data_IF_816448615597
#
_entry.id   IF_816448615597
#
_cell.length_a   1.000
_cell.length_b   1.000
_cell.length_c   1.000
_cell.angle_alpha   90.00
_cell.angle_beta   90.00
_cell.angle_gamma   90.00
#
_symmetry.space_group_name_H-M   'P 1'
#
loop_
_entity.id
_entity.type
_entity.pdbx_description
1 polymer ?
#
# COMPACT_ATOMS: atom_id res chain seq x y z
N UNK A 1 3.28 -21.27 -29.05
CA UNK A 1 3.30 -21.51 -27.40
C UNK A 1 3.64 -19.82 -26.96
N UNK A 2 2.57 -20.02 -26.29
CA UNK A 2 2.07 -19.01 -26.01
C UNK A 2 3.25 -18.20 -24.41
N UNK A 3 4.37 -17.50 -24.40
CA UNK A 3 5.11 -17.36 -23.39
C UNK A 3 4.74 -16.77 -22.33
N UNK A 4 3.75 -15.59 -22.54
CA UNK A 4 2.94 -15.02 -21.49
C UNK A 4 2.72 -14.15 -22.81
N UNK A 5 2.19 -12.76 -21.97
CA UNK A 5 1.81 -11.22 -22.68
C UNK A 5 3.24 -10.75 -22.36
N UNK A 6 3.38 -9.62 -23.69
CA UNK A 6 4.83 -9.00 -23.34
C UNK A 6 4.86 -7.78 -22.50
N UNK A 7 5.52 -7.48 -21.94
CA UNK A 7 6.09 -6.52 -20.14
C UNK A 7 5.74 -7.07 -19.49
N UNK A 8 5.10 -8.76 -19.17
CA UNK A 8 4.93 -9.01 -17.76
C UNK A 8 5.48 -10.47 -17.96
N UNK A 9 6.14 -10.69 -18.84
CA UNK A 9 6.71 -12.07 -18.63
C UNK A 9 8.17 -12.24 -17.41
N UNK A 10 8.14 -12.75 -16.92
CA UNK A 10 9.54 -13.23 -15.91
C UNK A 10 10.45 -13.35 -16.35
N UNK A 11 11.21 -12.60 -15.46
CA UNK A 11 12.84 -12.71 -16.51
C UNK A 11 13.46 -14.12 -16.16
N UNK A 12 13.42 -14.55 -16.12
CA UNK A 12 13.39 -16.71 -16.13
C UNK A 12 13.31 -17.17 -17.44
N UNK A 13 11.89 -16.95 -17.65
CA UNK A 13 11.14 -17.15 -18.65
C UNK A 13 11.94 -16.82 -19.92
N UNK A 14 11.71 -15.55 -20.10
CA UNK A 14 12.75 -14.63 -21.09
C UNK A 14 14.22 -15.22 -21.73
N UNK A 15 14.96 -15.50 -20.25
CA UNK A 15 16.46 -16.26 -20.46
C UNK A 15 16.03 -16.90 -21.15
N UNK A 16 15.31 -18.05 -20.99
CA UNK A 16 14.93 -19.41 -21.15
C UNK A 16 14.60 -19.95 -22.72
N UNK A 17 13.80 -18.60 -23.06
CA UNK A 17 12.79 -18.83 -24.24
C UNK A 17 13.37 -19.70 -25.62
N UNK A 18 15.03 -19.27 -26.01
CA UNK A 18 15.22 -20.07 -26.88
C UNK A 18 15.66 -21.84 -26.52
N UNK A 19 15.52 -22.33 -25.50
CA UNK A 19 15.88 -23.61 -25.23
C UNK A 19 14.22 -24.09 -26.02
N UNK A 20 14.57 -25.46 -26.43
CA UNK A 20 13.80 -26.16 -26.93
C UNK A 20 12.43 -26.49 -26.07
N UNK A 21 11.21 -26.65 -26.07
CA UNK A 21 10.42 -27.08 -25.17
C UNK A 21 10.47 -29.07 -24.96
N UNK A 22 10.43 -28.67 -23.87
CA UNK A 22 10.89 -29.95 -22.61
C UNK A 22 12.09 -30.60 -22.36
N UNK A 23 13.11 -29.14 -22.66
CA UNK A 23 14.06 -28.88 -22.23
C UNK A 23 13.87 -28.66 -20.75
N UNK A 24 14.93 -29.46 -19.71
CA UNK A 24 14.55 -28.96 -18.11
C UNK A 24 14.93 -27.73 -17.88
N UNK A 25 15.95 -27.05 -18.13
CA UNK A 25 16.49 -26.05 -18.30
C UNK A 25 15.69 -25.02 -18.45
N UNK A 26 14.67 -25.43 -19.19
CA UNK A 26 13.62 -24.21 -20.08
C UNK A 26 12.99 -23.76 -18.81
N UNK A 27 12.50 -22.40 -18.50
CA UNK A 27 11.23 -21.99 -17.25
C UNK A 27 10.14 -21.65 -18.21
N UNK A 28 9.12 -22.28 -17.62
CA UNK A 28 7.65 -22.03 -18.25
C UNK A 28 6.74 -21.12 -17.14
N UNK A 29 5.92 -20.64 -18.12
CA UNK A 29 4.44 -20.03 -16.94
C UNK A 29 4.22 -20.92 -15.58
N UNK A 30 4.44 -20.33 -14.12
CA UNK A 30 4.22 -21.25 -12.61
C UNK A 30 4.01 -19.80 -12.38
N UNK A 31 3.45 -20.52 -10.83
CA UNK A 31 2.78 -19.47 -9.56
C UNK A 31 3.67 -18.49 -9.42
N UNK A 32 5.15 -18.65 -9.54
CA UNK A 32 6.42 -17.68 -9.67
C UNK A 32 6.56 -16.27 -10.67
N UNK A 33 6.46 -17.20 -11.49
CA UNK A 33 6.15 -16.44 -12.57
C UNK A 33 4.95 -15.14 -12.73
N UNK A 34 3.84 -15.89 -12.43
CA UNK A 34 2.51 -15.19 -12.33
C UNK A 34 2.67 -13.66 -11.18
N UNK A 35 3.33 -14.53 -10.18
CA UNK A 35 4.18 -13.51 -8.92
C UNK A 35 4.59 -12.03 -9.54
N UNK A 36 5.71 -12.27 -10.39
CA UNK A 36 5.96 -11.09 -11.19
C UNK A 36 5.20 -10.43 -12.00
N UNK A 37 4.76 -11.11 -12.85
CA UNK A 37 3.93 -10.67 -13.87
C UNK A 37 2.46 -9.42 -12.62
N UNK A 38 2.07 -9.98 -11.42
CA UNK A 38 1.30 -9.10 -10.87
C UNK A 38 2.39 -8.32 -10.33
N UNK A 39 3.13 -8.38 -9.70
CA UNK A 39 4.14 -6.95 -9.57
C UNK A 39 4.28 -5.64 -10.13
N UNK A 40 4.49 -6.54 -11.57
CA UNK A 40 4.41 -5.61 -12.62
C UNK A 40 3.07 -4.67 -12.88
N UNK A 41 1.96 -5.63 -12.82
CA UNK A 41 0.82 -4.76 -12.76
C UNK A 41 0.21 -4.11 -11.93
N UNK A 42 0.35 -4.51 -10.84
CA UNK A 42 -0.04 -3.12 -9.61
C UNK A 42 1.34 -2.03 -9.86
N UNK A 43 2.47 -1.90 -9.89
CA UNK A 43 3.38 -0.73 -10.04
C UNK A 43 2.57 -0.10 -11.28
N UNK A 44 2.44 -0.74 -12.21
CA UNK A 44 1.90 0.28 -13.64
C UNK A 44 0.56 0.53 -13.37
N UNK A 45 -0.36 -0.27 -12.84
CA UNK A 45 -1.25 0.79 -12.37
C UNK A 45 -1.34 1.70 -11.31
N UNK A 46 -0.26 1.61 -10.25
CA UNK A 46 -0.27 2.90 -9.49
C UNK A 46 0.38 3.54 -10.18
N UNK A 47 1.57 3.52 -10.57
CA UNK A 47 2.78 4.47 -11.13
C UNK A 47 2.74 4.82 -12.51
N UNK A 48 1.92 4.21 -13.47
CA UNK A 48 2.00 4.86 -14.92
C UNK A 48 3.26 4.30 -15.68
N UNK A 49 4.13 3.68 -15.33
CA UNK A 49 5.09 3.47 -15.73
C UNK A 49 5.45 2.25 -15.43
N UNK A 50 6.58 1.33 -16.10
CA UNK A 50 6.96 0.12 -16.25
C UNK A 50 7.85 -0.18 -15.52
N UNK A 51 7.92 -1.19 -14.52
CA UNK A 51 9.09 -0.88 -13.26
C UNK A 51 10.72 -1.45 -14.11
N UNK A 52 11.12 -1.71 -15.09
CA UNK A 52 12.08 -2.26 -16.07
C UNK A 52 12.30 -1.75 -17.20
N UNK A 53 11.17 -0.85 -17.33
CA UNK A 53 11.59 0.18 -18.62
C UNK A 53 12.09 1.21 -18.66
N UNK A 54 13.50 1.57 -18.14
CA UNK A 54 14.52 2.73 -17.81
C UNK A 54 15.12 3.65 -18.94
N UNK A 55 16.25 3.90 -18.97
CA UNK A 55 16.86 4.69 -19.77
C UNK A 55 18.39 3.57 -20.44
N UNK A 56 18.39 2.48 -19.62
CA UNK A 56 19.68 1.79 -20.28
C UNK A 56 19.17 0.98 -21.38
N UNK A 57 20.29 1.30 -22.07
CA UNK A 57 20.56 0.20 -23.57
C UNK A 57 22.00 -0.64 -23.16
N UNK A 58 21.21 -2.09 -23.31
CA UNK A 58 22.79 -2.98 -23.31
C UNK A 58 22.69 -3.64 -24.95
N UNK A 59 21.88 -3.13 -25.59
CA UNK A 59 22.21 -3.56 -27.57
C UNK A 59 21.90 -2.67 -28.37
N UNK A 60 22.49 -2.57 -29.01
CA UNK A 60 22.20 -1.82 -30.41
C UNK A 60 21.15 -2.47 -31.43
N UNK A 61 21.10 -3.69 -31.17
CA UNK A 61 19.82 -4.82 -31.74
C UNK A 61 18.65 -4.18 -30.82
N UNK A 62 17.44 -3.99 -31.35
CA UNK A 62 16.37 -3.95 -30.55
C UNK A 62 15.72 -5.09 -30.04
N UNK A 63 15.96 -6.35 -30.36
CA UNK A 63 14.94 -7.24 -30.23
C UNK A 63 15.59 -8.16 -28.76
N UNK A 64 17.52 -8.02 -29.38
CA UNK A 64 18.50 -8.50 -28.33
C UNK A 64 18.06 -7.32 -27.02
N UNK A 65 18.32 -6.26 -27.30
CA UNK A 65 18.29 -5.70 -25.91
C UNK A 65 16.60 -5.80 -24.74
N UNK A 66 15.78 -5.80 -25.90
CA UNK A 66 14.39 -6.48 -25.11
C UNK A 66 14.48 -7.59 -24.16
N UNK A 67 15.41 -8.13 -25.28
CA UNK A 67 15.31 -9.86 -24.52
C UNK A 67 16.63 -10.13 -22.88
N UNK A 68 17.82 -8.72 -23.11
CA UNK A 68 18.34 -8.25 -22.10
C UNK A 68 18.08 -7.69 -21.06
N UNK A 69 16.98 -6.85 -21.10
CA UNK A 69 16.44 -5.47 -20.49
C UNK A 69 15.36 -6.07 -19.49
N UNK A 70 14.36 -7.17 -20.18
CA UNK A 70 13.47 -7.61 -19.19
C UNK A 70 13.93 -9.42 -19.01
N UNK A 71 15.40 -9.69 -19.45
CA UNK A 71 15.37 -10.72 -19.04
C UNK A 71 16.60 -10.75 -17.67
N UNK A 72 18.04 -11.44 -18.49
CA UNK A 72 19.09 -11.55 -17.55
C UNK A 72 19.67 -10.13 -16.98
N UNK A 73 19.61 -9.07 -17.84
CA UNK A 73 20.13 -7.62 -17.48
C UNK A 73 19.02 -7.15 -16.57
N UNK A 74 17.43 -7.23 -15.95
CA UNK A 74 16.46 -6.61 -15.56
C UNK A 74 17.30 -6.17 -14.77
N UNK A 75 16.25 -4.85 -14.23
CA UNK A 75 17.26 -3.79 -13.34
C UNK A 75 15.53 -2.74 -13.00
N UNK A 76 15.37 -2.97 -12.05
CA UNK A 76 14.55 -2.08 -10.93
C UNK A 76 14.93 -0.97 -11.84
N UNK A 77 13.90 0.34 -12.42
CA UNK A 77 14.21 1.82 -12.80
C UNK A 77 14.16 2.88 -11.90
N UNK A 78 13.67 2.10 -10.40
CA UNK A 78 13.49 3.02 -9.31
C UNK A 78 14.65 2.33 -7.76
N UNK A 79 15.74 1.13 -8.89
CA UNK A 79 16.95 0.61 -8.11
C UNK A 79 17.37 1.69 -6.84
N UNK A 80 17.30 1.49 -5.34
CA UNK A 80 17.96 2.84 -4.68
C UNK A 80 19.59 2.75 -4.96
N UNK A 81 20.46 1.81 -5.33
CA UNK A 81 22.11 1.79 -5.71
C UNK A 81 22.45 1.97 -6.74
N UNK A 82 21.60 1.10 -7.56
CA UNK A 82 22.03 1.13 -9.21
C UNK A 82 20.86 1.82 -10.38
N UNK A 83 21.63 3.74 -10.44
CA UNK A 83 20.93 3.90 -11.24
C UNK A 83 20.97 3.92 -12.58
N UNK A 84 21.52 2.77 -12.79
CA UNK A 84 22.03 2.76 -14.30
C UNK A 84 20.89 2.75 -15.03
N UNK A 85 19.66 2.54 -15.16
CA UNK A 85 18.41 1.63 -15.65
C UNK A 85 17.42 2.90 -14.99
N UNK A 86 17.73 4.19 -14.46
CA UNK A 86 17.10 5.39 -14.04
C UNK A 86 16.26 5.62 -15.66
N UNK A 87 14.42 5.94 -15.68
CA UNK A 87 14.14 6.32 -16.69
C UNK A 87 14.55 8.07 -16.89
N UNK A 88 14.72 8.16 -18.12
CA UNK A 88 15.04 9.14 -18.54
C UNK A 88 14.14 10.52 -19.40
N UNK A 89 13.85 11.61 -18.32
CA UNK A 89 12.90 12.64 -18.90
C UNK A 89 12.70 13.27 -20.40
N UNK A 90 13.64 12.82 -20.80
CA UNK A 90 13.75 13.18 -22.39
C UNK A 90 13.00 12.82 -23.27
N UNK A 91 12.94 10.76 -22.61
CA UNK A 91 12.31 9.92 -23.65
C UNK A 91 10.75 9.40 -23.39
N UNK A 92 10.45 10.34 -22.57
CA UNK A 92 9.44 10.72 -21.95
C UNK A 92 8.26 11.72 -22.73
N UNK A 93 6.74 11.36 -23.52
CA UNK A 93 5.84 11.51 -23.53
C UNK A 93 5.47 12.84 -22.76
N UNK A 94 5.33 14.28 -23.24
CA UNK A 94 4.59 15.32 -22.22
C UNK A 94 3.34 14.64 -21.40
N UNK A 95 2.83 14.05 -22.01
CA UNK A 95 1.40 13.11 -21.31
C UNK A 95 1.91 12.10 -20.39
N UNK A 96 2.64 11.75 -20.40
CA UNK A 96 3.61 10.63 -19.28
C UNK A 96 3.74 11.65 -18.05
N UNK A 97 4.07 12.60 -17.82
CA UNK A 97 4.51 13.80 -17.16
C UNK A 97 3.54 14.51 -16.33
N UNK A 98 3.54 14.64 -14.63
CA UNK A 98 4.97 14.25 -14.27
C UNK A 98 4.84 12.56 -13.48
N UNK A 99 3.77 12.11 -13.96
CA UNK A 99 3.84 10.88 -13.31
C UNK A 99 4.95 9.23 -13.72
N UNK A 100 5.42 9.69 -15.54
CA UNK A 100 6.42 8.90 -15.40
C UNK A 100 7.82 9.08 -14.99
N UNK A 101 8.01 10.37 -14.32
CA UNK A 101 9.32 10.66 -13.48
C UNK A 101 9.62 10.18 -12.06
N UNK A 102 10.46 9.38 -12.03
CA UNK A 102 10.57 8.50 -10.86
C UNK A 102 11.11 10.23 -9.69
N UNK A 103 11.60 10.86 -9.83
CA UNK A 103 12.83 11.69 -9.25
C UNK A 103 11.19 12.75 -9.08
N UNK A 104 10.02 12.64 -9.38
CA UNK A 104 8.97 13.51 -9.24
C UNK A 104 7.77 12.92 -8.65
N UNK A 105 7.67 11.90 -9.12
CA UNK A 105 6.59 10.67 -8.49
C UNK A 105 7.26 9.31 -8.20
N UNK A 106 8.26 9.14 -7.08
CA UNK A 106 8.60 8.15 -6.55
C UNK A 106 7.70 7.14 -6.35
N UNK A 107 8.10 5.09 -6.30
CA UNK A 107 7.45 4.58 -6.08
C UNK A 107 7.40 4.84 -4.20
N UNK A 108 8.21 5.44 -3.50
CA UNK A 108 7.41 5.62 -2.17
C UNK A 108 6.66 6.08 -1.95
N UNK A 109 5.69 7.01 -3.04
CA UNK A 109 4.33 8.15 -2.46
C UNK A 109 3.15 6.53 -2.28
N UNK A 110 3.78 5.19 -3.09
CA UNK A 110 2.53 4.23 -2.78
C UNK A 110 2.56 3.94 -0.86
N UNK A 111 3.50 4.79 -0.21
CA UNK A 111 3.14 4.21 1.28
C UNK A 111 4.16 3.43 1.78
N UNK A 112 3.98 2.85 2.62
CA UNK A 112 5.23 1.65 3.73
C UNK A 112 5.10 0.25 3.08
N UNK A 113 4.15 -0.16 3.31
CA UNK A 113 3.46 -1.00 2.91
C UNK A 113 3.55 -2.19 1.17
N UNK A 114 3.25 -1.19 0.43
CA UNK A 114 3.45 -1.32 -1.06
C UNK A 114 5.03 -1.52 -1.15
N UNK A 115 5.69 0.25 -0.18
CA UNK A 115 7.15 0.12 -1.24
C UNK A 115 8.03 -0.91 -0.45
N UNK A 116 7.64 -1.78 0.94
CA UNK A 116 8.41 -3.42 0.78
C UNK A 116 8.26 -4.24 0.17
N UNK A 117 6.66 -3.82 -0.39
CA UNK A 117 6.72 -5.08 -1.34
C UNK A 117 6.90 -5.10 -2.80
N UNK A 118 7.44 -3.86 -3.08
CA UNK A 118 8.04 -3.38 -4.54
C UNK A 118 9.30 -3.68 -4.43
N UNK A 119 10.10 -3.19 -3.02
CA UNK A 119 11.69 -4.04 -3.23
C UNK A 119 11.70 -5.27 -3.08
N UNK A 120 10.82 -5.99 -2.35
CA UNK A 120 10.99 -6.96 -2.47
C UNK A 120 10.55 -8.18 -3.72
N UNK A 121 9.86 -7.59 -4.51
CA UNK A 121 9.26 -7.75 -6.29
C UNK A 121 10.86 -7.54 -7.10
N UNK A 122 11.16 -6.09 -7.05
CA UNK A 122 12.12 -5.85 -8.24
C UNK A 122 13.57 -6.13 -7.64
N UNK A 123 13.72 -5.62 -6.42
CA UNK A 123 14.92 -6.00 -5.71
C UNK A 123 15.33 -7.21 -5.71
N UNK A 124 15.18 -7.67 -4.12
CA UNK A 124 15.47 -9.23 -3.95
C UNK A 124 14.75 -10.33 -4.64
N UNK A 125 13.68 -10.20 -5.18
CA UNK A 125 12.84 -11.40 -5.73
C UNK A 125 12.73 -10.98 -7.53
N UNK A 126 13.56 -10.11 -7.95
CA UNK A 126 13.71 -10.05 -9.83
C UNK A 126 14.38 -11.08 -9.96
N UNK A 127 15.24 -11.53 -9.39
CA UNK A 127 16.21 -12.45 -10.11
C UNK A 127 16.38 -14.28 -9.30
N UNK A 128 15.41 -13.40 -8.05
CA UNK A 128 15.44 -14.96 -7.23
C UNK A 128 13.85 -14.90 -6.89
N UNK A 129 12.95 -15.99 -7.90
CA UNK A 129 11.90 -16.06 -7.59
C UNK A 129 10.98 -16.88 -6.22
N UNK A 130 11.76 -17.19 -5.48
CA UNK A 130 11.27 -17.68 -4.02
C UNK A 130 11.48 -16.49 -3.35
N UNK A 131 11.62 -15.32 -3.41
CA UNK A 131 11.30 -14.24 -2.46
C UNK A 131 10.03 -13.33 -2.98
N UNK A 132 9.56 -13.73 -4.33
CA UNK A 132 8.51 -12.59 -4.50
C UNK A 132 7.78 -12.82 -3.62
N UNK A 133 6.60 -11.67 -3.39
CA UNK A 133 5.67 -11.41 -2.66
C UNK A 133 4.25 -12.84 -3.27
N UNK A 134 3.55 -12.84 -2.44
CA UNK A 134 2.21 -13.77 -2.58
C UNK A 134 1.32 -12.65 -2.88
N UNK A 135 0.46 -13.40 -3.90
CA UNK A 135 -1.37 -12.49 -3.73
C UNK A 135 -1.47 -11.73 -2.59
N UNK A 136 -1.86 -13.00 -1.65
CA UNK A 136 -2.37 -12.12 -0.38
C UNK A 136 -1.77 -11.18 0.36
N UNK A 137 -0.43 -11.03 0.46
CA UNK A 137 0.36 -10.14 0.54
C UNK A 137 0.29 -8.92 -0.28
N UNK A 138 -0.05 -9.15 -1.18
CA UNK A 138 -0.55 -7.57 -2.18
C UNK A 138 -1.71 -7.13 -1.78
N UNK A 139 -2.78 -8.21 -1.53
CA UNK A 139 -4.15 -7.46 -0.73
C UNK A 139 -3.74 -7.18 0.12
N UNK A 140 -3.88 -7.80 1.35
CA UNK A 140 -3.18 -7.15 3.09
C UNK A 140 -2.76 -5.45 2.75
N UNK A 141 -1.41 -5.67 1.65
CA UNK A 141 -0.79 -4.35 1.71
C UNK A 141 -1.93 -3.40 1.23
N UNK A 142 -2.57 -3.69 -0.05
CA UNK A 142 -3.45 -2.74 -0.58
C UNK A 142 -4.28 -1.82 -0.18
N UNK A 143 -4.92 -3.20 1.08
CA UNK A 143 -6.10 -2.86 1.99
C UNK A 143 -5.50 -1.76 3.22
N UNK A 144 -4.75 -2.43 3.70
CA UNK A 144 -3.39 -1.48 4.34
C UNK A 144 -3.60 0.02 4.13
N UNK A 145 -3.19 0.20 2.79
CA UNK A 145 -2.96 0.99 2.24
C UNK A 145 -4.03 2.54 1.78
N UNK A 146 -4.84 1.83 1.41
CA UNK A 146 -6.40 2.36 1.28
C UNK A 146 -6.70 2.79 2.73
N UNK A 147 -6.60 2.36 3.98
CA UNK A 147 -6.38 2.92 5.12
C UNK A 147 -5.86 3.75 5.52
N UNK A 148 -4.39 4.10 4.93
CA UNK A 148 -3.39 5.45 4.99
C UNK A 148 -3.51 6.60 3.85
N UNK A 149 -5.08 6.69 3.56
CA UNK A 149 -5.34 7.62 2.37
C UNK A 149 -5.94 8.67 2.88
N UNK A 150 -5.49 9.76 2.62
CA UNK A 150 -5.38 11.34 3.44
C UNK A 150 -6.50 11.91 2.36
N UNK A 151 -7.53 12.90 2.35
CA UNK A 151 -7.74 13.73 1.63
C UNK A 151 -7.28 14.87 1.34
N UNK A 152 -6.56 15.34 -0.10
CA UNK A 152 -6.03 16.71 -0.01
C UNK A 152 -7.04 17.55 0.29
N UNK A 153 -6.26 18.74 1.04
CA UNK A 153 -6.66 20.11 0.89
C UNK A 153 -7.20 20.60 -0.14
N UNK A 154 -6.63 20.79 -1.35
CA UNK A 154 -6.69 21.47 -1.90
C UNK A 154 -7.70 20.87 -3.16
N UNK A 155 -8.90 21.67 -2.99
CA UNK A 155 -9.93 21.33 -4.31
C UNK A 155 -9.22 21.02 -5.74
N UNK A 156 -8.28 21.83 -6.29
CA UNK A 156 -7.71 21.60 -7.33
C UNK A 156 -6.70 20.72 -7.59
N UNK A 157 -6.51 19.61 -6.73
CA UNK A 157 -5.72 18.65 -6.96
C UNK A 157 -6.39 17.64 -7.83
N UNK A 158 -5.81 17.26 -8.66
CA UNK A 158 -6.42 15.99 -9.60
C UNK A 158 -5.98 14.83 -9.14
N UNK A 159 -5.90 14.26 -8.16
CA UNK A 159 -5.23 13.04 -7.26
C UNK A 159 -6.41 12.90 -6.13
N UNK A 160 -6.93 14.21 -5.56
CA UNK A 160 -8.05 14.03 -4.95
C UNK A 160 -7.81 13.86 -3.59
N UNK A 161 -6.59 12.40 -3.07
CA UNK A 161 -6.40 11.84 -1.90
C UNK A 161 -4.87 10.99 -2.07
N UNK A 162 -4.00 11.34 -1.37
CA UNK A 162 -2.41 11.14 -1.37
C UNK A 162 -2.32 9.87 0.15
N UNK A 163 -1.75 9.06 -0.11
CA UNK A 163 -1.32 8.14 0.84
C UNK A 163 -0.20 8.90 1.84
N UNK A 164 -0.59 8.95 3.32
CA UNK A 164 0.08 9.50 4.28
C UNK A 164 1.21 9.12 4.28
N UNK A 165 2.77 9.66 4.34
CA UNK A 165 4.08 9.44 4.31
C UNK A 165 4.59 9.32 5.77
N UNK A 166 3.83 9.11 6.85
CA UNK A 166 4.29 9.29 8.17
C UNK A 166 4.62 10.76 8.71
N UNK A 167 4.98 11.22 8.02
CA UNK A 167 5.92 12.40 8.62
C UNK A 167 5.06 13.50 9.18
N UNK A 168 6.06 14.46 10.19
CA UNK A 168 4.79 14.93 11.14
C UNK A 168 4.18 16.23 10.29
N UNK A 169 4.36 16.39 8.90
CA UNK A 169 3.90 17.73 8.34
C UNK A 169 4.06 17.26 6.97
N UNK A 170 2.61 16.46 6.85
CA UNK A 170 2.08 16.00 5.75
C UNK A 170 2.00 16.79 4.27
N UNK A 171 2.33 16.71 3.37
CA UNK A 171 2.24 17.39 2.15
C UNK A 171 1.91 16.06 1.01
N UNK A 172 0.72 16.72 0.10
CA UNK A 172 0.23 16.02 -1.22
C UNK A 172 1.30 15.69 -2.05
N UNK A 173 1.97 14.73 -1.99
CA UNK A 173 2.97 14.34 -3.08
C UNK A 173 2.82 14.69 -4.81
N UNK A 174 1.31 15.07 -4.98
CA UNK A 174 1.01 15.54 -6.65
C UNK A 174 1.13 17.11 -6.60
N UNK A 175 0.92 17.49 -5.52
CA UNK A 175 0.20 19.12 -6.00
C UNK A 175 1.22 20.16 -4.58
N UNK A 176 2.07 19.23 -3.86
CA UNK A 176 2.75 19.89 -3.11
C UNK A 176 2.03 20.48 -1.86
N UNK A 177 0.40 20.44 -1.89
CA UNK A 177 0.04 21.27 -1.08
C UNK A 177 0.11 20.29 0.73
N UNK A 178 0.51 21.32 1.68
CA UNK A 178 1.12 20.88 2.97
C UNK A 178 -0.31 20.78 3.44
N UNK A 179 -0.72 19.75 4.52
CA UNK A 179 -1.66 19.77 5.37
C UNK A 179 -1.57 20.94 6.34
N UNK A 180 -3.31 21.31 6.85
CA UNK A 180 -3.08 22.44 8.06
C UNK A 180 -4.20 21.62 8.64
N UNK A 181 -4.10 21.89 9.94
CA UNK A 181 -4.48 21.05 10.93
C UNK A 181 -4.25 20.24 11.89
N UNK A 182 -5.58 19.50 12.86
CA UNK A 182 -4.87 18.32 13.57
C UNK A 182 -5.45 17.39 12.99
N UNK A 183 -4.23 16.15 12.36
CA UNK A 183 -4.58 14.86 11.77
C UNK A 183 -4.29 13.75 12.76
N UNK A 184 -5.29 12.95 13.28
CA UNK A 184 -5.35 11.96 13.83
C UNK A 184 -4.87 11.01 12.87
N UNK A 185 -3.62 10.27 13.91
CA UNK A 185 -3.28 8.44 12.95
C UNK A 185 -3.69 8.02 14.45
N UNK A 186 -4.39 6.57 13.74
CA UNK A 186 -4.72 5.68 14.72
C UNK A 186 -3.97 4.59 14.44
N UNK A 187 -2.89 4.21 15.46
CA UNK A 187 -2.27 3.39 15.70
C UNK A 187 -2.99 1.39 16.20
N UNK A 188 -2.91 0.42 15.27
CA UNK A 188 -4.02 -0.55 15.71
C UNK A 188 -2.88 -1.42 16.59
N UNK A 189 -3.55 -2.00 17.51
CA UNK A 189 -3.09 -2.88 18.24
C UNK A 189 -3.99 -4.12 18.75
N UNK A 190 -3.27 -5.60 18.45
CA UNK A 190 -4.54 -6.32 19.03
C UNK A 190 -4.05 -7.26 20.44
N UNK A 191 -5.18 -8.07 20.80
CA UNK A 191 -4.49 -8.63 21.63
C UNK A 191 -5.19 -10.28 21.31
N UNK A 192 -3.61 -10.69 21.80
CA UNK A 192 -3.60 -12.08 21.31
C UNK A 192 -3.43 -13.60 23.05
N UNK A 193 -3.64 -12.34 23.75
CA UNK A 193 -3.74 -12.79 25.32
C UNK A 193 -4.77 -12.12 25.67
N UNK A 194 -5.38 -12.51 26.97
CA UNK A 194 -6.41 -11.08 27.77
C UNK A 194 -5.50 -10.03 28.21
N UNK A 195 -5.52 -9.20 28.63
CA UNK A 195 -5.16 -7.94 28.80
C UNK A 195 -3.25 -7.45 28.19
N UNK A 196 -3.13 -8.10 27.68
CA UNK A 196 -1.99 -8.06 26.38
C UNK A 196 -2.61 -7.71 25.09
N UNK A 197 -1.65 -6.45 24.94
CA UNK A 197 -1.85 -5.79 23.21
C UNK A 197 -0.52 -5.72 22.67
N UNK A 198 -0.41 -6.14 21.19
CA UNK A 198 0.84 -6.17 20.78
C UNK A 198 -0.10 -5.12 18.89
N UNK A 199 1.67 -4.03 18.61
CA UNK A 199 1.22 -3.43 17.57
C UNK A 199 0.99 -4.58 16.26
N UNK A 200 -0.14 -3.83 15.59
CA UNK A 200 -0.66 -4.85 14.36
C UNK A 200 0.21 -4.44 13.28
N UNK A 201 1.56 -3.53 12.83
CA UNK A 201 2.37 -2.87 11.71
C UNK A 201 0.77 -2.27 11.08
N UNK A 202 -0.59 -1.69 11.52
CA UNK A 202 -1.30 -1.01 10.49
C UNK A 202 -1.68 0.29 11.35
N UNK A 203 -2.12 1.08 10.47
CA UNK A 203 -2.51 2.49 10.84
C UNK A 203 -3.84 2.81 10.41
N UNK A 204 -4.27 3.54 10.69
CA UNK A 204 -5.76 4.23 10.04
C UNK A 204 -5.66 5.75 10.02
N UNK A 205 -5.87 6.38 9.02
CA UNK A 205 -5.57 7.79 8.82
C UNK A 205 -6.90 8.06 9.21
N UNK A 206 -7.47 9.01 10.11
CA UNK A 206 -8.54 9.90 10.35
C UNK A 206 -9.25 11.56 9.26
N UNK A 207 -10.31 10.57 8.53
CA UNK A 207 -11.03 12.01 7.73
C UNK A 207 -12.19 12.08 7.97
N UNK A 208 -12.71 13.09 7.90
CA UNK A 208 -13.82 13.82 7.99
C UNK A 208 -15.32 12.84 7.85
N UNK A 209 -16.02 12.47 8.17
CA UNK A 209 -17.54 11.18 7.79
C UNK A 209 -16.62 9.62 7.10
N UNK A 210 -15.77 9.89 8.01
CA UNK A 210 -15.05 8.67 7.94
C UNK A 210 -15.64 7.61 8.18
N UNK A 211 -16.08 6.19 7.61
CA UNK A 211 -16.74 5.08 8.68
C UNK A 211 -16.13 3.83 9.00
N UNK A 212 -15.65 3.43 10.32
CA UNK A 212 -15.41 2.74 10.85
C UNK A 212 -16.16 0.90 10.67
N UNK A 213 -15.23 0.48 11.06
CA UNK A 213 -15.87 -1.59 10.28
C UNK A 213 -15.26 -2.08 11.26
N UNK A 214 -15.60 -3.17 11.31
CA UNK A 214 -15.37 -4.71 12.13
C UNK A 214 -13.99 -4.95 11.97
N UNK A 215 -13.68 -4.78 10.31
CA UNK A 215 -11.66 -5.47 10.23
C UNK A 215 -11.07 -4.07 11.03
N UNK A 216 -11.61 -3.36 11.08
CA UNK A 216 -10.97 -2.16 11.79
C UNK A 216 -10.81 -2.15 12.80
N UNK A 217 -11.75 -3.17 13.63
CA UNK A 217 -11.70 -2.80 15.45
C UNK A 217 -11.47 -4.62 15.71
N UNK A 218 -11.64 -5.63 14.80
CA UNK A 218 -10.88 -6.92 14.52
C UNK A 218 -9.75 -7.52 14.02
N UNK A 219 -8.89 -8.03 14.31
CA UNK A 219 -7.73 -8.50 13.58
C UNK A 219 -8.08 -9.53 12.71
N UNK A 220 -9.19 -10.70 13.21
CA UNK A 220 -9.38 -12.07 12.77
C UNK A 220 -10.34 -11.47 11.55
N UNK A 221 -11.12 -10.43 11.23
CA UNK A 221 -12.07 -10.27 9.89
C UNK A 221 -11.09 -9.51 8.99
N UNK A 222 -11.18 -9.42 7.76
CA UNK A 222 -10.43 -9.02 7.27
C UNK A 222 -11.48 -8.16 6.07
N UNK A 223 -11.30 -7.25 5.18
CA UNK A 223 -12.44 -7.04 3.77
C UNK A 223 -12.40 -7.81 3.24
N UNK A 224 -13.07 -8.78 2.57
CA UNK A 224 -12.38 -9.47 1.53
C UNK A 224 -14.19 -9.98 1.34
N UNK A 225 -14.32 -10.73 -0.17
CA UNK A 225 -15.84 -11.33 -0.36
C UNK A 225 -16.43 -12.40 0.91
N UNK A 226 -15.77 -12.36 1.80
CA UNK A 226 -16.62 -13.51 2.45
C UNK A 226 -16.78 -12.51 3.94
N UNK A 227 -17.00 -11.68 3.81
CA UNK A 227 -17.52 -10.62 4.97
C UNK A 227 -19.35 -11.22 5.06
N UNK A 228 -19.91 -11.07 6.03
CA UNK A 228 -21.58 -11.46 6.19
C UNK A 228 -21.58 -9.96 6.12
N UNK A 229 -23.18 -9.41 5.95
CA UNK A 229 -24.06 -8.80 5.75
C UNK A 229 -24.01 -7.79 6.55
N UNK A 230 -24.01 -8.70 7.76
CA UNK A 230 -23.50 -7.47 9.27
C UNK A 230 -22.17 -7.13 9.67
N UNK A 231 -20.98 -7.79 8.90
CA UNK A 231 -20.04 -7.03 8.89
C UNK A 231 -19.68 -5.57 8.52
N UNK A 232 -20.57 -5.46 6.86
CA UNK A 232 -20.47 -4.71 6.55
C UNK A 232 -20.98 -3.40 6.62
N UNK A 233 -21.51 -3.17 7.60
CA UNK A 233 -22.04 -1.97 8.18
C UNK A 233 -21.52 -1.49 9.29
N UNK A 234 -20.82 -0.15 9.22
CA UNK A 234 -20.52 0.68 9.98
C UNK A 234 -21.04 0.72 11.53
N UNK A 235 -19.81 0.23 11.79
CA UNK A 235 -19.50 0.07 13.51
C UNK A 235 -19.48 1.59 14.51
N UNK A 236 -19.19 2.62 13.85
CA UNK A 236 -18.62 3.69 14.55
C UNK A 236 -18.32 4.68 13.00
N UNK A 237 -18.03 6.10 13.09
CA UNK A 237 -17.65 7.22 12.45
C UNK A 237 -17.16 8.36 13.22
N UNK A 238 -15.81 8.66 12.05
CA UNK A 238 -15.14 9.79 12.32
C UNK A 238 -16.06 11.18 12.11
N UNK A 239 -15.75 11.93 12.70
CA UNK A 239 -16.45 13.94 12.73
C UNK A 239 -15.38 14.80 13.08
N UNK A 240 -14.94 15.87 12.58
CA UNK A 240 -14.31 17.32 13.16
C UNK A 240 -15.71 18.12 13.08
N UNK A 241 -15.67 18.40 14.27
CA UNK A 241 -16.50 19.38 14.88
C UNK A 241 -15.84 20.20 15.86
N UNK A 242 -16.29 21.92 16.12
CA UNK A 242 -15.73 22.73 17.45
C UNK A 242 -14.50 22.22 17.11
N UNK A 243 -13.40 22.09 16.64
CA UNK A 243 -11.87 22.03 16.57
C UNK A 243 -11.46 20.79 17.17
N UNK A 244 -12.36 19.55 17.39
CA UNK A 244 -11.89 18.65 17.84
C UNK A 244 -12.52 17.42 16.76
N UNK A 245 -11.76 16.35 16.89
CA UNK A 245 -11.96 14.94 16.18
C UNK A 245 -12.97 14.17 17.39
N UNK A 246 -14.07 13.34 16.90
CA UNK A 246 -14.74 12.73 17.75
C UNK A 246 -14.77 11.44 16.59
N UNK A 247 -14.48 10.51 17.84
CA UNK A 247 -15.44 8.90 17.16
C UNK A 247 -16.48 8.80 17.74
N UNK A 248 -17.29 8.87 17.06
CA UNK A 248 -18.84 8.77 17.30
C UNK A 248 -19.75 6.78 17.12
N UNK A 249 -19.65 6.34 18.17
CA UNK A 249 -20.23 5.00 18.65
C UNK A 249 -21.42 4.83 17.81
N UNK A 250 -21.56 3.75 17.01
CA UNK A 250 -22.96 3.27 16.23
C UNK A 250 -23.04 1.79 16.93
N UNK A 251 -21.98 0.67 17.40
CA UNK A 251 -22.52 -0.82 17.30
C UNK A 251 -21.99 -1.33 18.63
N UNK A 252 -20.52 -0.80 18.61
CA UNK A 252 -19.33 -1.30 20.11
C UNK A 252 -20.19 -1.18 21.20
N UNK A 253 -20.08 -2.26 21.50
CA UNK A 253 -20.46 -2.77 22.97
C UNK A 253 -19.40 -2.31 24.26
N UNK A 254 -18.36 -3.14 23.22
CA UNK A 254 -17.05 -2.78 24.37
C UNK A 254 -16.21 -1.23 24.51
N UNK A 255 -16.33 -0.50 23.49
CA UNK A 255 -15.62 1.06 23.38
C UNK A 255 -15.68 1.66 24.35
N UNK A 256 -14.58 1.89 24.76
CA UNK A 256 -14.13 2.61 26.19
C UNK A 256 -12.55 2.83 25.95
N UNK A 257 -12.80 4.50 26.57
CA UNK A 257 -11.29 5.44 26.74
C UNK A 257 -10.81 4.75 27.67
N UNK A 258 -10.03 4.03 27.71
CA UNK A 258 -8.68 3.76 28.63
C UNK A 258 -7.97 4.80 29.06
N UNK A 259 -7.85 5.75 28.96
CA UNK A 259 -7.18 7.00 29.42
C UNK A 259 -7.73 7.23 30.46
N UNK A 260 -9.27 7.65 30.32
CA UNK A 260 -10.10 8.05 31.36
C UNK A 260 -11.11 7.20 32.29
N UNK A 261 -10.56 6.14 31.60
CA UNK A 261 -11.83 5.01 32.13
C UNK A 261 -12.94 4.70 32.04
N UNK A 262 -13.17 4.97 31.18
CA UNK A 262 -14.80 5.71 30.63
C UNK A 262 -15.01 4.52 29.44
N UNK A 263 -16.22 3.90 29.86
CA UNK A 263 -17.40 3.15 28.62
C UNK A 263 -17.63 3.94 27.85
N UNK A 264 -18.06 4.04 26.60
CA UNK A 264 -18.65 4.79 25.78
C UNK A 264 -19.86 4.15 25.19
N UNK A 265 -21.40 4.70 25.55
CA UNK A 265 -22.21 3.77 25.08
C UNK A 265 -22.69 4.37 23.40
N UNK A 266 -22.91 3.31 22.72
CA UNK A 266 -23.82 3.29 21.45
C UNK A 266 -24.57 4.82 21.12
N UNK A 267 -24.03 5.75 20.56
CA UNK A 267 -24.82 7.40 20.24
C UNK A 267 -23.98 7.72 20.64
N UNK A 268 -23.18 7.33 21.59
CA UNK A 268 -22.27 8.78 22.72
C UNK A 268 -20.73 8.60 21.48
N UNK A 269 -19.97 9.82 22.29
CA UNK A 269 -18.41 10.20 21.46
C UNK A 269 -17.83 10.51 22.33
N UNK A 270 -16.19 10.13 21.71
CA UNK A 270 -15.23 10.04 22.21
C UNK A 270 -14.56 10.94 21.42
N UNK A 271 -13.54 11.95 22.33
CA UNK A 271 -12.37 12.65 21.68
C UNK A 271 -11.14 12.15 21.27
N UNK A 272 -10.73 12.45 20.04
CA UNK A 272 -9.09 11.49 19.32
C UNK A 272 -8.44 12.65 20.20
N UNK A 273 -7.38 13.15 20.78
CA UNK A 273 -6.42 13.78 21.43
C UNK A 273 -5.05 12.60 21.30
N UNK A 274 -4.00 13.37 21.48
CA UNK A 274 -2.73 12.65 20.89
C UNK A 274 -2.75 11.72 22.20
N UNK A 275 -2.35 10.76 22.41
CA UNK A 275 -1.85 9.89 23.28
C UNK A 275 -2.81 8.95 23.88
N UNK A 276 -4.18 8.84 23.60
CA UNK A 276 -5.19 8.47 23.70
C UNK A 276 -5.39 7.05 23.24
N UNK A 277 -5.55 6.21 24.40
CA UNK A 277 -5.82 4.84 24.36
C UNK A 277 -7.55 4.60 24.68
N UNK A 278 -7.83 4.21 23.16
CA UNK A 278 -9.43 3.53 22.68
C UNK A 278 -9.52 1.81 22.71
N UNK A 279 -10.19 1.21 23.65
CA UNK A 279 -10.68 -0.27 23.52
C UNK A 279 -11.88 -0.18 22.44
N UNK A 280 -11.55 -0.87 21.36
CA UNK A 280 -12.89 -1.10 20.09
C UNK A 280 -13.43 -2.16 20.65
N UNK A 281 -12.89 -3.65 21.12
CA UNK A 281 -13.44 -4.84 20.85
C UNK A 281 -12.59 -5.38 22.45
N UNK A 282 -13.46 -6.15 23.12
CA UNK A 282 -12.84 -7.25 24.20
C UNK A 282 -12.63 -8.19 23.90
N UNK A 283 -13.28 -8.55 22.53
CA UNK A 283 -13.23 -10.01 21.81
C UNK A 283 -11.87 -10.39 20.86
N UNK A 284 -11.83 -12.23 21.15
CA UNK A 284 -10.62 -13.22 20.63
C UNK A 284 -10.41 -12.00 19.23
N UNK A 285 -9.11 -11.02 19.03
CA UNK A 285 -8.25 -10.25 17.77
C UNK A 285 -9.20 -9.09 18.06
N UNK A 286 -10.10 -8.67 19.07
CA UNK A 286 -10.42 -7.50 19.45
C UNK A 286 -9.26 -6.24 19.34
N UNK A 287 -8.97 -5.19 18.86
CA UNK A 287 -8.01 -4.35 18.76
C UNK A 287 -8.25 -2.71 20.06
N UNK A 288 -7.44 -2.40 20.56
CA UNK A 288 -6.81 -1.20 20.93
C UNK A 288 -6.25 -0.05 19.81
N UNK A 289 -6.95 1.13 19.88
CA UNK A 289 -5.77 1.99 19.06
C UNK A 289 -5.37 2.91 20.22
N UNK A 290 -4.35 3.54 19.65
CA UNK A 290 -3.40 4.63 20.61
C UNK A 290 -3.33 5.52 19.10
N UNK A 291 -4.06 6.70 19.60
CA UNK A 291 -4.34 8.01 19.06
C UNK A 291 -2.98 8.54 18.71
N UNK A 292 -2.31 9.01 17.78
CA UNK A 292 -1.06 9.62 17.43
C UNK A 292 -1.69 10.98 16.68
N UNK A 293 -1.35 12.57 16.95
CA UNK A 293 -1.38 13.61 16.00
C UNK A 293 -0.35 14.02 15.25
N UNK A 294 -0.47 14.23 14.13
CA UNK A 294 0.19 14.98 13.24
C UNK A 294 -0.16 16.60 13.06
N UNK A 295 1.01 17.49 13.11
CA UNK A 295 0.55 18.47 12.92
C UNK A 295 1.94 19.67 12.19
#
# INVERSE_FOLDING_TARGET
DVLGTPDFIAPEVIVTKQLKIGDNARKLPSIATDRHALAVMIYMYLLYRHPLRGGKVWDLDSTKDEELSMGLKALFVEHPTDKTNRVKIKDLHPNQLPQGDPDKIPYTVCGPYLKKLFDRAFIEGLHDPGKRPTAGEWEEALLKTVDLMQPCQNPNCRNKWFVFDNTTKPKCPFCSTEYRGKLPVLNLYSSRRVGSFTPDDYRLMVYHNQYLYQWHTNRNISPNERLTDEQKKPVGYFVYHNNQWLLINQRLKDLEDKTDGKLIPIGQSVTLTNGKQILLSKDEGGRLIIVQMAN
#
